data_IF_563009785773
#
_entry.id   IF_563009785773
#
_cell.length_a   1.000
_cell.length_b   1.000
_cell.length_c   1.000
_cell.angle_alpha   90.00
_cell.angle_beta   90.00
_cell.angle_gamma   90.00
#
_symmetry.space_group_name_H-M   'P 1'
#
loop_
_entity.id
_entity.type
_entity.pdbx_description
1 polymer ?
#
# COMPACT_ATOMS: atom_id res chain seq x y z
N UNK A 1 -1.53 7.93 -5.83
CA UNK A 1 -3.12 7.67 -4.89
C UNK A 1 -3.92 7.73 -6.51
N UNK A 2 -4.24 8.36 -7.42
CA UNK A 2 -4.57 8.07 -8.62
C UNK A 2 -5.15 6.47 -8.85
N UNK A 3 -3.50 5.89 -8.71
CA UNK A 3 -3.89 4.11 -8.86
C UNK A 3 -4.68 3.89 -8.00
N UNK A 4 -4.69 4.19 -6.83
CA UNK A 4 -5.07 3.69 -5.57
C UNK A 4 -6.89 4.08 -5.14
N UNK A 5 -6.83 5.52 -6.02
CA UNK A 5 -8.39 6.05 -6.32
C UNK A 5 -8.86 5.26 -6.97
N UNK A 6 -8.45 4.64 -8.49
CA UNK A 6 -8.87 3.73 -9.53
C UNK A 6 -9.53 2.70 -8.88
N UNK A 7 -8.42 1.95 -8.26
CA UNK A 7 -8.57 0.50 -7.51
C UNK A 7 -9.70 0.47 -6.73
N UNK A 8 -9.37 1.10 -5.97
CA UNK A 8 -11.27 1.49 -5.27
C UNK A 8 -12.75 1.80 -5.62
N UNK A 9 -12.79 2.70 -6.62
CA UNK A 9 -13.69 2.54 -7.90
C UNK A 9 -14.07 1.42 -8.17
N UNK A 10 -13.33 0.39 -8.71
CA UNK A 10 -13.86 -0.16 -9.44
C UNK A 10 -14.23 -1.77 -8.28
N UNK A 11 -13.85 -1.75 -7.19
CA UNK A 11 -14.14 -2.61 -6.24
C UNK A 11 -15.64 -2.29 -6.19
N UNK A 12 -16.59 -3.69 -5.40
CA UNK A 12 -17.46 -3.35 -4.87
C UNK A 12 -17.48 -3.45 -3.61
N UNK A 13 -18.67 -2.82 -2.93
CA UNK A 13 -18.17 -2.23 -1.25
C UNK A 13 -17.90 -3.72 -0.55
N UNK A 14 -17.09 -3.59 0.20
CA UNK A 14 -16.75 -5.03 1.25
C UNK A 14 -15.93 -6.15 -0.13
N UNK A 15 -15.11 -5.32 -1.28
CA UNK A 15 -14.26 -6.39 -2.24
C UNK A 15 -13.00 -6.20 -1.39
N UNK A 16 -12.06 -7.10 -1.50
CA UNK A 16 -10.62 -7.41 -1.33
C UNK A 16 -9.97 -6.82 -2.34
N UNK A 17 -8.04 -5.97 -1.67
CA UNK A 17 -7.85 -6.08 -2.73
C UNK A 17 -6.41 -6.09 -1.60
N UNK A 18 -5.75 -7.23 -2.42
CA UNK A 18 -4.44 -7.87 -2.00
C UNK A 18 -3.41 -7.08 -2.42
N UNK A 19 -2.31 -7.17 -2.17
CA UNK A 19 -0.98 -6.87 -3.14
C UNK A 19 0.51 -7.04 -1.87
N UNK A 20 1.50 -6.81 -2.71
CA UNK A 20 2.68 -7.31 -2.18
C UNK A 20 3.28 -6.34 -3.03
N UNK A 21 4.04 -5.58 -2.05
CA UNK A 21 5.13 -3.57 -2.76
C UNK A 21 6.59 -3.97 -2.04
N UNK A 22 7.66 -3.56 -2.74
CA UNK A 22 8.87 -3.22 -2.36
C UNK A 22 8.87 -2.60 -1.35
N UNK A 23 9.33 -2.63 -0.24
CA UNK A 23 9.28 -1.37 1.22
C UNK A 23 10.63 -0.67 1.12
N UNK A 24 10.32 0.54 0.74
CA UNK A 24 11.84 1.48 1.33
C UNK A 24 12.42 1.13 2.46
N UNK A 25 12.33 0.35 3.49
CA UNK A 25 12.71 -0.10 4.48
C UNK A 25 13.75 -1.03 4.01
N UNK A 26 13.89 -1.75 2.90
CA UNK A 26 14.52 -2.40 2.42
C UNK A 26 15.45 -2.09 0.67
N UNK A 27 16.08 -2.30 0.29
CA UNK A 27 16.48 -2.06 -0.77
C UNK A 27 15.94 -2.29 -2.19
N UNK A 28 15.09 -3.47 -2.03
CA UNK A 28 13.92 -3.72 -3.27
C UNK A 28 13.40 -2.86 -3.76
N UNK A 29 13.19 -1.46 -2.95
CA UNK A 29 12.13 -0.07 -3.61
C UNK A 29 12.86 0.79 -3.84
N UNK A 30 14.18 0.84 -3.92
CA UNK A 30 15.15 1.66 -4.15
C UNK A 30 15.70 1.15 -6.07
N UNK A 31 16.68 -0.15 -5.78
CA UNK A 31 17.44 -0.66 -6.31
C UNK A 31 16.75 -0.88 -8.06
N UNK A 32 15.54 -1.02 -8.10
CA UNK A 32 15.72 -0.79 -9.77
C UNK A 32 14.76 0.25 -10.07
N UNK A 33 15.69 0.61 -11.10
CA UNK A 33 15.58 2.42 -11.35
C UNK A 33 14.15 2.72 -12.38
N UNK A 34 13.52 1.52 -12.43
CA UNK A 34 12.28 2.03 -13.37
C UNK A 34 11.04 2.41 -12.18
N UNK A 35 11.31 2.15 -11.32
CA UNK A 35 10.33 2.27 -10.09
C UNK A 35 10.24 3.52 -9.90
N UNK A 36 8.88 4.38 -10.06
CA UNK A 36 8.49 5.43 -10.18
C UNK A 36 7.69 5.96 -8.60
N UNK A 37 7.41 5.32 -8.18
CA UNK A 37 6.71 5.48 -6.62
C UNK A 37 7.76 4.79 -6.00
N UNK A 38 7.69 5.06 -4.43
CA UNK A 38 8.42 4.42 -3.19
C UNK A 38 7.45 4.09 -2.27
N UNK A 39 7.29 3.14 -1.60
CA UNK A 39 5.78 2.66 -0.34
C UNK A 39 6.67 2.14 0.81
N UNK A 40 6.00 2.40 1.84
CA UNK A 40 6.38 1.48 3.25
C UNK A 40 5.15 0.81 3.88
N UNK A 41 5.56 -0.19 5.04
CA UNK A 41 4.18 -0.17 5.44
C UNK A 41 3.71 1.22 5.83
N UNK A 42 3.95 2.22 6.33
CA UNK A 42 3.25 3.34 6.41
C UNK A 42 2.34 4.26 5.93
N UNK A 43 2.90 3.70 4.61
CA UNK A 43 1.89 4.51 3.34
C UNK A 43 1.04 3.16 3.48
N UNK A 44 0.45 2.44 3.61
CA UNK A 44 -0.40 1.70 3.10
C UNK A 44 -1.45 1.77 4.50
N UNK A 45 -0.65 1.71 6.01
CA UNK A 45 -1.42 2.21 7.08
C UNK A 45 -2.01 3.37 7.01
N UNK A 46 -1.35 4.65 6.67
CA UNK A 46 -1.86 5.90 6.84
C UNK A 46 -2.51 6.46 5.75
N UNK A 47 -1.93 6.39 4.60
CA UNK A 47 -2.70 7.24 3.54
C UNK A 47 -4.10 6.90 2.48
N UNK A 48 -4.20 5.34 3.07
CA UNK A 48 -5.80 4.89 2.52
C UNK A 48 -6.94 4.38 3.47
N UNK A 49 -6.72 4.68 4.65
CA UNK A 49 -7.32 3.87 5.80
C UNK A 49 -7.54 4.93 6.51
N UNK A 50 -6.88 5.96 6.98
CA UNK A 50 -6.39 6.73 8.35
C UNK A 50 -7.60 8.10 7.90
N UNK A 51 -8.49 8.58 8.03
CA UNK A 51 -9.47 9.31 7.94
C UNK A 51 -8.59 10.40 8.20
N UNK A 52 -7.47 11.14 8.95
CA UNK A 52 -6.76 12.46 9.00
C UNK A 52 -6.11 12.35 8.12
N UNK A 53 -5.59 11.35 7.15
CA UNK A 53 -4.75 11.03 6.21
C UNK A 53 -5.17 11.39 5.15
N UNK A 54 -6.42 10.94 4.37
CA UNK A 54 -7.01 10.62 3.75
C UNK A 54 -7.85 12.23 3.58
N UNK A 55 -8.23 13.13 4.47
CA UNK A 55 -9.01 14.08 4.37
C UNK A 55 -7.56 15.11 4.29
N UNK A 56 -6.89 15.51 4.37
CA UNK A 56 -5.25 16.18 4.12
C UNK A 56 -4.68 15.88 2.74
N UNK A 57 -4.64 15.06 2.26
CA UNK A 57 -4.25 14.72 0.71
C UNK A 57 -5.37 14.72 -0.33
N UNK A 58 -6.63 14.31 0.22
CA UNK A 58 -7.76 14.40 -0.88
C UNK A 58 -7.82 13.49 -1.27
N UNK A 59 -7.58 11.77 -0.51
CA UNK A 59 -7.70 11.03 -1.07
C UNK A 59 -9.03 10.14 -1.04
N UNK A 60 -9.51 10.11 -2.46
CA UNK A 60 -11.41 9.27 -2.40
C UNK A 60 -11.21 7.73 -2.28
N UNK A 61 -9.86 7.51 -2.21
CA UNK A 61 -9.77 5.64 -1.53
C UNK A 61 -9.60 5.43 -0.28
N UNK A 62 -11.02 4.63 -0.29
CA UNK A 62 -11.34 4.19 1.62
C UNK A 62 -11.19 2.63 1.63
N UNK A 63 -9.92 2.54 3.13
CA UNK A 63 -10.21 1.00 3.16
C UNK A 63 -9.78 0.54 4.28
N UNK A 64 -10.21 -0.58 4.85
CA UNK A 64 -10.12 -0.80 5.95
C UNK A 64 -8.70 -2.28 5.71
N UNK A 65 -8.22 -1.80 6.55
CA UNK A 65 -7.12 -3.10 6.67
C UNK A 65 -7.27 -4.57 7.38
N UNK A 66 -6.90 -5.13 6.61
CA UNK A 66 -7.76 -6.47 7.07
C UNK A 66 -6.38 -7.20 7.69
N UNK A 67 -4.95 -7.12 7.32
CA UNK A 67 -3.76 -7.46 7.02
C UNK A 67 -2.86 -6.20 6.65
N UNK A 68 -1.93 -6.52 7.01
CA UNK A 68 -0.59 -5.38 7.09
C UNK A 68 0.68 -5.98 7.83
N UNK A 69 1.93 -6.51 7.04
CA UNK A 69 2.93 -7.10 7.58
C UNK A 69 4.04 -6.98 6.84
N UNK A 70 5.36 -6.70 7.20
CA UNK A 70 6.65 -6.72 6.55
C UNK A 70 7.20 -8.44 5.97
N UNK A 71 7.56 -8.44 5.13
CA UNK A 71 8.52 -10.08 5.19
C UNK A 71 9.74 -9.81 4.58
N UNK A 72 10.99 -10.13 5.09
CA UNK A 72 12.14 -10.18 4.77
C UNK A 72 12.10 -11.04 3.55
N UNK A 73 12.28 -10.79 2.54
CA UNK A 73 12.34 -11.41 1.60
C UNK A 73 13.85 -12.20 0.97
N UNK A 74 14.21 -11.21 0.96
CA UNK A 74 15.78 -11.39 0.65
C UNK A 74 16.67 -10.88 1.38
N UNK A 75 17.34 -11.71 3.19
CA UNK A 75 18.13 -10.73 3.98
C UNK A 75 19.73 -11.12 3.56
N UNK A 76 20.45 -11.28 2.50
CA UNK A 76 21.20 -11.07 2.11
C UNK A 76 21.51 -10.13 1.31
N UNK A 77 20.47 -9.88 0.46
CA UNK A 77 20.21 -8.96 -0.42
C UNK A 77 19.22 -7.31 0.47
N UNK A 78 19.35 -7.51 1.38
CA UNK A 78 18.17 -6.52 2.39
C UNK A 78 16.89 -6.14 1.66
N UNK A 79 16.71 -6.89 0.82
CA UNK A 79 15.05 -6.65 0.30
C UNK A 79 13.66 -7.18 1.25
N UNK A 80 12.84 -6.13 1.54
CA UNK A 80 11.90 -6.34 2.12
C UNK A 80 10.51 -5.45 1.49
N UNK A 81 9.14 -6.51 1.45
CA UNK A 81 7.84 -6.25 0.77
C UNK A 81 7.31 -5.89 1.66
N UNK A 82 6.41 -5.35 1.82
CA UNK A 82 5.65 -5.17 2.14
C UNK A 82 4.22 -5.61 1.64
N UNK A 83 3.21 -6.75 2.69
CA UNK A 83 1.96 -7.31 2.35
C UNK A 83 0.88 -6.73 2.86
N UNK A 84 -0.03 -6.61 2.45
CA UNK A 84 -1.68 -5.72 2.34
C UNK A 84 -3.14 -6.53 1.86
N UNK A 85 -3.83 -6.51 2.77
CA UNK A 85 -4.96 -6.84 2.13
C UNK A 85 -6.21 -6.22 2.83
N UNK A 86 -6.75 -4.98 1.90
CA UNK A 86 -7.17 -4.47 2.08
C UNK A 86 -8.92 -4.46 1.83
N UNK A 87 -9.82 -3.97 2.13
CA UNK A 87 -11.44 -4.37 2.13
C UNK A 87 -11.70 -2.73 1.73
N UNK A 88 -12.52 -2.76 0.56
CA UNK A 88 -13.19 -1.68 0.53
C UNK A 88 -14.12 -0.79 1.11
N UNK A 89 -14.16 0.40 1.24
CA UNK A 89 -15.20 0.76 2.16
C UNK A 89 -15.60 1.43 1.60
N UNK A 90 -17.28 1.52 1.11
CA UNK A 90 -17.69 2.66 -0.08
C UNK A 90 -19.31 2.89 1.04
#
# INVERSE_FOLDING_TARGET
INLMNEIHRVLKPGGLFYHRTPSTDGRGAFQDPTHKSFWNINTWRLYFSDPAYRELYGTNANFKIKQLFDTVTDPENKIIHTQCLYEAIK
#
